data_IF_026027495402
#
_entry.id   IF_026027495402
#
_cell.length_a   1.000
_cell.length_b   1.000
_cell.length_c   1.000
_cell.angle_alpha   90.00
_cell.angle_beta   90.00
_cell.angle_gamma   90.00
#
_symmetry.space_group_name_H-M   'P 1'
#
loop_
_entity.id
_entity.type
_entity.pdbx_description
1 polymer ?
#
# COMPACT_ATOMS: atom_id res chain seq x y z
N UNK A 1 -6.43 -5.54 -17.27
CA UNK A 1 -6.23 -4.84 -16.39
C UNK A 1 -5.42 -5.26 -15.35
N UNK A 2 -4.34 -4.68 -14.60
CA UNK A 2 -2.87 -4.66 -13.28
C UNK A 2 -3.92 -4.71 -12.50
N UNK A 3 -4.66 -3.73 -11.82
CA UNK A 3 -5.45 -3.99 -10.85
C UNK A 3 -6.62 -5.10 -10.09
N UNK A 4 -6.95 -5.28 -11.40
CA UNK A 4 -8.39 -5.57 -11.46
C UNK A 4 -8.16 -6.96 -10.55
N UNK A 5 -7.44 -7.59 -10.65
CA UNK A 5 -7.45 -9.20 -9.41
C UNK A 5 -7.30 -8.50 -7.95
N UNK A 6 -6.38 -7.38 -7.86
CA UNK A 6 -6.25 -7.15 -6.62
C UNK A 6 -7.11 -6.32 -5.59
N UNK A 7 -8.24 -5.62 -6.56
CA UNK A 7 -9.39 -4.64 -6.23
C UNK A 7 -10.50 -6.30 -5.50
N UNK A 8 -10.73 -6.68 -6.86
CA UNK A 8 -11.25 -7.80 -6.38
C UNK A 8 -11.16 -9.17 -4.93
N UNK A 9 -9.81 -8.74 -4.96
CA UNK A 9 -9.26 -9.67 -3.68
C UNK A 9 -9.11 -9.18 -2.68
N UNK A 10 -9.16 -7.74 -2.89
CA UNK A 10 -9.20 -6.96 -1.42
C UNK A 10 -10.75 -7.05 -0.58
N UNK A 11 -11.64 -6.77 -1.51
CA UNK A 11 -13.23 -6.46 -1.65
C UNK A 11 -13.77 -8.00 -1.32
N UNK A 12 -12.80 -9.41 -1.54
CA UNK A 12 -13.71 -10.56 -0.41
C UNK A 12 -12.56 -10.98 0.86
N UNK A 13 -11.77 -10.18 0.86
CA UNK A 13 -10.53 -10.76 2.13
C UNK A 13 -11.75 -10.41 3.29
N UNK A 14 -11.92 -10.92 4.46
CA UNK A 14 -12.06 -10.97 5.49
C UNK A 14 -10.98 -10.19 6.10
N UNK A 15 -11.23 -9.35 7.14
CA UNK A 15 -9.92 -8.12 7.70
C UNK A 15 -9.67 -8.96 8.99
N UNK A 16 -8.50 -9.51 9.43
CA UNK A 16 -8.20 -10.09 10.34
C UNK A 16 -6.94 -8.69 10.67
N UNK A 17 -7.10 -8.36 12.16
CA UNK A 17 -6.54 -7.27 12.13
C UNK A 17 -4.73 -7.73 13.50
N UNK A 18 -4.25 -7.89 12.11
CA UNK A 18 -3.01 -8.77 12.56
C UNK A 18 -1.58 -7.89 12.17
N UNK A 19 -1.42 -6.97 13.17
CA UNK A 19 -0.35 -5.61 12.49
C UNK A 19 0.96 -6.44 11.93
N UNK A 20 0.93 -6.30 10.61
CA UNK A 20 2.03 -6.82 9.60
C UNK A 20 2.50 -6.53 8.51
N UNK A 21 3.49 -6.09 7.96
CA UNK A 21 3.86 -5.91 6.55
C UNK A 21 3.31 -7.54 5.71
N UNK A 22 2.83 -7.08 4.87
CA UNK A 22 2.60 -8.27 4.19
C UNK A 22 3.19 -7.67 3.12
N UNK A 23 4.14 -9.02 2.13
CA UNK A 23 4.51 -8.38 0.55
C UNK A 23 3.85 -9.09 -0.66
N UNK A 24 3.51 -8.11 -1.04
CA UNK A 24 2.56 -8.36 -2.18
C UNK A 24 3.44 -9.28 -3.18
N UNK A 25 4.21 -8.26 -3.86
CA UNK A 25 5.17 -8.58 -4.80
C UNK A 25 6.50 -8.26 -4.90
N UNK A 26 6.93 -8.09 -5.65
CA UNK A 26 8.94 -7.59 -6.27
C UNK A 26 8.43 -7.06 -7.46
N UNK A 27 9.24 -6.22 -7.70
CA UNK A 27 9.78 -5.20 -8.98
C UNK A 27 10.88 -5.16 -9.04
N UNK A 28 11.67 -5.29 -10.02
CA UNK A 28 12.84 -4.89 -10.32
C UNK A 28 13.31 -3.61 -9.76
N UNK A 29 12.64 -2.62 -9.20
CA UNK A 29 12.95 -1.32 -8.61
C UNK A 29 12.85 -1.56 -6.65
N UNK A 30 11.80 -2.58 -6.82
CA UNK A 30 11.56 -3.14 -4.81
C UNK A 30 10.77 -3.83 -4.74
N UNK A 31 10.18 -4.23 -3.59
CA UNK A 31 9.07 -4.40 -3.16
C UNK A 31 7.88 -3.75 -2.68
N UNK A 32 6.67 -4.43 -2.72
CA UNK A 32 5.88 -3.49 -2.68
C UNK A 32 4.96 -4.51 -1.45
N UNK A 33 4.46 -3.58 -0.11
CA UNK A 33 3.83 -4.45 0.82
C UNK A 33 2.76 -3.54 1.13
N UNK A 34 1.60 -4.21 1.99
CA UNK A 34 0.41 -3.94 2.06
C UNK A 34 0.33 -3.98 3.95
N UNK A 35 0.21 -2.97 4.25
CA UNK A 35 0.24 -2.68 6.02
C UNK A 35 -1.09 -3.26 6.75
N UNK A 36 -1.58 -4.87 6.71
CA UNK A 36 -2.77 -4.96 7.05
C UNK A 36 -3.40 -4.57 8.23
N UNK A 37 -3.04 -3.98 9.28
CA UNK A 37 -3.49 -3.41 10.23
C UNK A 37 -4.17 -2.00 9.86
N UNK A 38 -3.83 -1.83 8.39
CA UNK A 38 -4.44 0.26 8.09
C UNK A 38 -5.70 -0.23 7.74
N UNK A 39 -5.89 -1.50 7.55
CA UNK A 39 -7.13 -1.56 6.39
C UNK A 39 -8.24 -1.82 7.23
N UNK A 40 -9.50 -0.44 6.63
CA UNK A 40 -10.66 0.02 7.22
C UNK A 40 -11.62 -0.54 6.03
N UNK A 41 -12.68 -1.11 6.50
CA UNK A 41 -13.94 -1.29 5.81
C UNK A 41 -15.13 -1.00 6.18
N UNK A 42 -15.50 0.21 4.94
CA UNK A 42 -17.09 0.93 5.09
C UNK A 42 -17.62 0.82 4.27
N UNK A 43 -18.82 0.27 4.19
CA UNK A 43 -19.72 -0.17 3.52
C UNK A 43 -18.81 -0.72 2.20
N UNK A 44 -19.02 0.18 1.32
CA UNK A 44 -18.31 -0.81 0.18
C UNK A 44 -17.16 0.25 -0.13
N UNK A 45 -16.41 0.53 0.40
CA UNK A 45 -15.22 1.26 0.75
C UNK A 45 -14.14 0.53 1.89
N UNK A 46 -12.91 -0.11 0.87
CA UNK A 46 -12.02 -0.21 1.84
C UNK A 46 -10.45 0.71 2.16
N UNK A 47 -10.20 1.47 3.26
CA UNK A 47 -9.19 2.17 3.08
C UNK A 47 -7.98 1.53 3.49
N UNK A 48 -6.52 1.48 3.04
CA UNK A 48 -5.72 0.84 3.22
C UNK A 48 -4.46 1.89 2.70
N UNK A 49 -3.08 1.39 3.75
CA UNK A 49 -2.01 2.02 2.85
C UNK A 49 -1.04 0.95 2.78
N UNK A 50 -0.41 0.84 1.78
CA UNK A 50 0.80 0.48 1.27
C UNK A 50 2.02 0.82 1.14
N UNK A 51 3.20 -0.14 1.30
CA UNK A 51 4.64 0.84 0.99
C UNK A 51 5.16 -0.14 -0.09
N UNK A 52 6.07 1.21 -0.97
CA UNK A 52 7.24 0.87 -1.96
C UNK A 52 8.21 0.83 -0.83
N UNK A 53 8.74 0.20 -1.24
CA UNK A 53 10.10 -0.37 -0.75
C UNK A 53 11.08 -0.11 -1.27
N UNK A 54 12.28 0.64 -1.82
CA UNK A 54 12.94 0.75 -2.66
C UNK A 54 14.69 -0.04 -2.69
N UNK A 55 15.01 -0.35 -3.54
CA UNK A 55 16.52 -1.14 -3.71
C UNK A 55 17.60 -0.24 -3.18
N UNK A 56 16.87 1.22 -4.17
CA UNK A 56 18.42 2.06 -3.97
C UNK A 56 17.32 3.61 -3.97
N UNK A 57 18.59 4.69 -3.62
CA UNK A 57 17.76 5.97 -3.18
C UNK A 57 17.13 6.65 -4.31
N UNK A 58 15.99 7.07 -4.63
CA UNK A 58 15.05 8.27 -5.71
C UNK A 58 15.60 9.53 -5.63
N UNK A 59 15.29 9.96 -6.64
CA UNK A 59 15.82 11.24 -7.43
C UNK A 59 15.98 11.77 -5.91
N UNK A 60 14.85 12.13 -5.16
CA UNK A 60 14.61 13.23 -4.00
C UNK A 60 15.22 12.71 -2.29
N UNK A 61 16.03 11.30 -2.12
CA UNK A 61 16.50 10.58 -1.11
C UNK A 61 15.86 9.49 -0.58
N UNK A 62 14.10 9.71 -0.66
CA UNK A 62 13.80 8.47 -0.43
C UNK A 62 13.89 7.03 -1.15
N UNK A 63 13.90 6.04 0.35
CA UNK A 63 13.97 4.53 0.26
C UNK A 63 12.61 4.19 0.37
N UNK A 64 11.73 4.62 0.85
CA UNK A 64 10.39 3.75 0.81
C UNK A 64 9.66 5.33 1.02
N UNK A 65 8.30 4.60 0.21
CA UNK A 65 7.18 5.71 0.44
C UNK A 65 5.48 4.89 0.67
N UNK A 66 5.13 5.18 1.16
CA UNK A 66 3.91 5.13 2.15
C UNK A 66 2.33 5.51 1.39
N UNK A 67 2.12 4.77 0.26
CA UNK A 67 0.88 4.98 0.25
C UNK A 67 -0.52 5.03 0.66
N UNK A 68 -1.23 5.88 0.85
CA UNK A 68 -2.63 5.81 1.15
C UNK A 68 -4.08 5.57 0.50
N UNK A 69 -4.48 4.97 0.29
CA UNK A 69 -5.48 4.25 -0.97
C UNK A 69 -6.64 4.13 -0.57
N UNK A 70 -7.52 4.37 -1.09
CA UNK A 70 -9.59 3.71 -1.03
C UNK A 70 -9.97 3.39 -2.64
N UNK A 71 -10.00 1.74 -2.01
CA UNK A 71 -10.74 1.04 -2.93
C UNK A 71 -12.16 0.97 -2.82
N UNK A 72 -13.09 1.39 -4.25
CA UNK A 72 -14.39 0.99 -3.89
C UNK A 72 -14.85 0.10 -4.53
N UNK A 73 -15.56 -0.93 -4.07
CA UNK A 73 -15.69 -2.46 -3.82
C UNK A 73 -16.98 -2.27 -5.16
N UNK A 74 -17.93 -1.48 -5.23
CA UNK A 74 -18.84 -1.48 -6.26
C UNK A 74 -19.12 -1.19 -7.64
N UNK A 75 -17.77 -0.44 -7.75
CA UNK A 75 -17.21 0.17 -9.08
C UNK A 75 -15.70 -0.61 -9.49
N UNK A 76 -15.51 -1.24 -8.26
CA UNK A 76 -14.27 -1.42 -9.05
C UNK A 76 -12.84 -0.50 -9.12
N UNK A 77 -12.96 0.33 -8.97
CA UNK A 77 -11.52 1.72 -8.72
C UNK A 77 -11.04 1.56 -7.06
N UNK A 78 -9.78 1.95 -7.52
CA UNK A 78 -8.50 2.52 -6.67
C UNK A 78 -8.68 4.00 -6.98
N UNK A 79 -8.44 4.39 -5.47
CA UNK A 79 -8.04 6.24 -5.70
C UNK A 79 -7.04 6.50 -4.75
N UNK A 80 -5.64 6.87 -4.54
CA UNK A 80 -4.56 7.30 -4.24
C UNK A 80 -5.11 8.38 -3.50
N UNK A 81 -5.04 8.71 -1.73
CA UNK A 81 -5.33 9.62 -1.17
C UNK A 81 -3.95 10.39 -1.03
N UNK A 82 -2.90 10.01 -0.07
CA UNK A 82 -1.98 10.65 0.45
C UNK A 82 -0.81 9.99 0.17
N UNK A 83 0.54 10.46 0.35
CA UNK A 83 1.78 9.74 0.01
C UNK A 83 3.06 10.38 1.63
N UNK A 84 3.73 9.48 1.73
CA UNK A 84 4.35 9.78 2.54
C UNK A 84 5.76 9.32 2.18
N UNK A 85 7.01 9.77 1.85
CA UNK A 85 7.98 9.67 1.71
C UNK A 85 9.14 9.64 2.97
N UNK A 86 9.60 8.31 2.95
CA UNK A 86 10.99 8.06 4.46
C UNK A 86 12.37 7.92 3.33
N UNK A 87 13.52 8.51 4.12
CA UNK A 87 14.71 8.79 3.75
C UNK A 87 14.95 7.09 4.24
N UNK A 88 14.99 5.91 4.86
CA UNK A 88 14.70 4.65 4.77
C UNK A 88 13.94 4.14 4.53
N UNK A 89 14.41 2.73 4.28
CA UNK A 89 13.67 1.43 4.06
C UNK A 89 12.48 0.66 4.58
N UNK A 90 11.45 0.73 4.67
CA UNK A 90 10.42 0.11 5.78
C UNK A 90 9.39 1.57 6.18
N UNK A 91 9.44 2.39 6.05
CA UNK A 91 8.84 3.60 6.48
C UNK A 91 9.56 4.43 7.63
N UNK A 92 10.81 3.90 7.77
CA UNK A 92 11.65 4.08 8.59
C UNK A 92 12.81 5.58 8.44
N UNK A 93 13.28 6.30 9.40
CA UNK A 93 13.72 7.64 9.25
C UNK A 93 13.46 9.01 8.60
N UNK A 94 13.78 9.52 8.24
CA UNK A 94 13.19 10.66 8.17
C UNK A 94 11.97 11.15 7.37
N UNK A 95 10.83 11.71 7.46
CA UNK A 95 9.62 11.86 6.67
C UNK A 95 9.94 12.98 5.79
N UNK A 96 9.74 13.44 4.64
CA UNK A 96 9.35 14.20 4.07
C UNK A 96 8.55 14.79 3.63
#
# INVERSE_FOLDING_TARGET
>A
MKYFFFIIIMCLISINSNAAWFKLFSISSGDLYLETDSIERNNNKILFSQLVNYKSKQKNGMLSLKVFSEINCKNLSIRELKYLAFSKNMGMGKKF
#
